data_IF_639472028446
#
_entry.id   IF_639472028446
#
_cell.length_a   1.000
_cell.length_b   1.000
_cell.length_c   1.000
_cell.angle_alpha   90.00
_cell.angle_beta   90.00
_cell.angle_gamma   90.00
#
_symmetry.space_group_name_H-M   'P 1'
#
loop_
_entity.id
_entity.type
_entity.pdbx_description
1 polymer ?
#
# COMPACT_ATOMS: atom_id res chain seq x y z
N UNK A 1 -11.18 16.88 -1.74
CA UNK A 1 -11.11 15.24 -2.59
C UNK A 1 -10.30 14.71 -1.70
N UNK A 2 -10.68 13.57 -1.22
CA UNK A 2 -10.11 12.42 -0.33
C UNK A 2 -8.85 12.19 -0.70
N UNK A 3 -7.75 11.62 -0.05
CA UNK A 3 -6.61 11.26 -0.51
C UNK A 3 -5.80 10.34 0.13
N UNK A 4 -5.09 8.99 -0.02
CA UNK A 4 -4.03 8.42 1.02
C UNK A 4 -2.68 8.86 0.71
N UNK A 5 -1.81 8.67 1.44
CA UNK A 5 -0.53 8.88 1.52
C UNK A 5 0.10 7.31 1.54
N UNK A 6 1.16 7.12 0.54
CA UNK A 6 2.05 5.95 0.84
C UNK A 6 3.30 6.23 0.94
N UNK A 7 4.35 5.47 2.08
CA UNK A 7 5.03 6.16 2.54
C UNK A 7 6.09 4.84 2.27
N UNK A 8 6.95 4.28 1.90
CA UNK A 8 8.24 3.16 1.49
C UNK A 8 9.55 3.61 2.18
N UNK A 9 10.26 3.32 2.98
CA UNK A 9 11.51 3.60 3.96
C UNK A 9 12.54 2.64 4.05
N UNK A 10 13.25 2.57 3.00
CA UNK A 10 14.87 2.37 2.24
C UNK A 10 15.92 2.61 2.51
N UNK A 11 17.15 2.26 2.85
CA UNK A 11 17.80 2.18 3.76
C UNK A 11 18.85 3.86 3.16
N UNK A 12 18.51 3.98 2.08
CA UNK A 12 19.29 5.34 1.38
C UNK A 12 17.82 6.13 0.62
N UNK A 13 16.64 5.85 0.43
CA UNK A 13 15.78 6.51 0.17
C UNK A 13 14.26 6.35 0.88
N UNK A 14 13.27 7.77 1.11
CA UNK A 14 12.40 7.51 1.56
C UNK A 14 11.40 7.94 0.42
N UNK A 15 10.44 7.32 -0.17
CA UNK A 15 9.69 6.90 -1.19
C UNK A 15 8.16 7.67 -0.75
N UNK A 16 7.16 8.48 -1.67
CA UNK A 16 6.19 8.67 -0.93
C UNK A 16 5.21 9.02 -2.39
N UNK A 17 3.93 8.60 -2.27
CA UNK A 17 3.02 8.20 -3.37
C UNK A 17 1.53 8.98 -2.51
N UNK A 18 0.87 9.65 -2.90
CA UNK A 18 -0.61 10.27 -3.06
C UNK A 18 -1.59 9.72 -4.18
N UNK A 19 -2.20 9.24 -3.26
CA UNK A 19 -3.42 8.65 -4.26
C UNK A 19 -4.79 9.47 -4.02
N UNK A 20 -5.50 9.60 -5.26
CA UNK A 20 -6.76 9.50 -5.23
C UNK A 20 -7.34 8.78 -4.03
N UNK A 21 -9.16 8.63 -3.85
CA UNK A 21 -10.13 7.91 -3.26
C UNK A 21 -10.06 7.83 -1.21
N UNK A 22 -10.65 7.16 -0.70
CA UNK A 22 -10.71 6.97 0.34
C UNK A 22 -10.04 5.30 0.56
N UNK A 23 -10.30 4.61 -0.27
CA UNK A 23 -9.99 3.26 -0.86
C UNK A 23 -8.22 2.99 -1.56
N UNK A 24 -7.60 4.21 -2.10
CA UNK A 24 -6.38 4.24 -2.40
C UNK A 24 -6.64 4.00 -4.06
N UNK A 25 -7.60 3.84 -4.48
CA UNK A 25 -7.64 2.54 -5.92
C UNK A 25 -7.72 3.83 -6.91
N UNK A 26 -7.37 5.19 -6.55
CA UNK A 26 -7.61 6.42 -7.99
C UNK A 26 -6.39 6.75 -8.39
N UNK A 27 -6.20 7.69 -9.59
CA UNK A 27 -4.88 8.38 -9.86
C UNK A 27 -4.09 8.54 -8.27
N UNK A 28 -2.85 8.12 -9.01
CA UNK A 28 -1.60 9.25 -8.57
C UNK A 28 -1.69 10.46 -8.42
N UNK A 29 -1.96 11.18 -7.62
CA UNK A 29 -1.61 12.79 -7.34
C UNK A 29 -0.48 13.38 -7.40
N UNK A 30 0.88 12.51 -6.67
CA UNK A 30 1.90 13.05 -6.70
C UNK A 30 2.68 12.83 -6.45
N UNK A 31 4.02 12.04 -6.28
CA UNK A 31 5.23 11.34 -5.90
C UNK A 31 6.57 11.93 -5.36
N UNK A 32 6.95 11.61 -4.54
CA UNK A 32 8.32 12.43 -4.14
C UNK A 32 9.22 11.02 -3.61
N UNK A 33 10.34 11.40 -3.87
CA UNK A 33 11.89 10.35 -3.47
C UNK A 33 12.69 11.43 -2.64
N UNK A 34 12.91 10.92 -1.81
CA UNK A 34 13.91 12.09 -0.46
C UNK A 34 15.20 10.88 -0.38
N UNK A 35 16.40 11.07 -1.05
CA UNK A 35 17.13 10.68 -0.72
C UNK A 35 17.68 10.45 0.76
N UNK A 36 18.50 9.39 1.45
CA UNK A 36 18.42 9.34 2.76
C UNK A 36 20.21 9.83 2.80
N UNK A 37 21.07 10.24 2.67
CA UNK A 37 22.11 10.67 3.19
C UNK A 37 22.41 10.22 4.73
N UNK A 38 24.00 9.60 4.92
CA UNK A 38 23.78 9.35 6.61
C UNK A 38 24.61 10.74 7.00
N UNK A 39 24.59 11.66 7.19
CA UNK A 39 25.38 13.06 8.07
C UNK A 39 24.24 13.91 8.22
N UNK A 40 22.99 13.56 7.87
CA UNK A 40 21.93 14.43 9.07
C UNK A 40 21.95 14.21 10.52
N UNK A 41 21.60 15.01 11.46
CA UNK A 41 21.46 14.86 12.67
C UNK A 41 20.11 14.44 13.07
N UNK A 42 19.10 14.18 12.44
CA UNK A 42 18.07 13.41 12.00
C UNK A 42 17.75 12.26 12.14
N UNK A 43 17.28 11.13 12.97
CA UNK A 43 16.94 10.09 12.81
C UNK A 43 15.87 9.50 11.24
N UNK A 44 16.42 8.03 10.86
CA UNK A 44 15.40 7.68 10.29
C UNK A 44 14.01 7.78 10.40
N UNK A 45 13.50 7.69 11.62
CA UNK A 45 11.82 7.52 12.08
C UNK A 45 11.92 9.37 12.01
N UNK A 46 12.55 10.19 12.23
CA UNK A 46 12.56 11.68 12.57
C UNK A 46 12.00 11.92 10.78
N UNK A 47 12.82 11.73 9.86
CA UNK A 47 12.74 12.27 8.93
C UNK A 47 11.27 11.71 8.31
N UNK A 48 10.91 10.37 8.18
CA UNK A 48 9.90 9.91 7.39
C UNK A 48 8.67 10.61 8.40
N UNK A 49 8.30 10.62 9.76
CA UNK A 49 7.81 11.85 10.25
C UNK A 49 7.49 13.53 9.61
N UNK A 50 8.95 14.21 9.78
CA UNK A 50 9.02 15.19 8.55
C UNK A 50 8.28 14.88 7.86
N UNK A 51 8.44 14.31 6.49
CA UNK A 51 7.92 13.87 5.48
C UNK A 51 6.54 14.09 5.63
N UNK A 52 5.95 12.95 6.25
CA UNK A 52 4.50 13.22 6.71
C UNK A 52 3.89 14.31 6.68
N UNK A 53 4.81 14.76 8.03
CA UNK A 53 3.73 16.34 8.30
C UNK A 53 3.86 17.49 7.26
N UNK A 54 5.16 17.24 6.40
CA UNK A 54 4.94 18.40 5.55
C UNK A 54 3.90 17.85 3.74
N UNK A 55 4.34 16.53 3.82
CA UNK A 55 2.78 16.14 2.63
C UNK A 55 1.77 16.60 3.79
N UNK A 56 1.05 16.05 4.92
CA UNK A 56 0.09 16.60 5.35
C UNK A 56 -0.52 17.96 5.11
N UNK A 57 0.43 18.71 5.77
CA UNK A 57 0.63 20.34 5.39
C UNK A 57 0.51 20.66 3.92
N UNK A 58 1.24 20.11 3.07
CA UNK A 58 0.82 20.26 1.29
C UNK A 58 -0.43 19.93 1.08
N UNK A 59 -0.69 18.63 1.68
CA UNK A 59 -1.79 18.26 1.00
C UNK A 59 -3.07 19.27 1.54
N UNK A 60 -3.17 19.51 2.65
CA UNK A 60 -4.01 20.72 3.27
C UNK A 60 -4.00 22.23 2.90
N UNK A 61 -2.83 22.85 2.33
CA UNK A 61 -3.08 23.98 1.40
C UNK A 61 -3.52 23.44 -0.08
N UNK A 62 -3.46 22.37 -0.78
CA UNK A 62 -4.26 22.19 -1.98
C UNK A 62 -5.18 21.69 -1.65
N UNK A 63 -6.36 21.72 -0.85
CA UNK A 63 -7.59 21.62 -0.28
C UNK A 63 -8.08 19.91 -0.52
N UNK A 64 -7.07 19.13 -0.59
CA UNK A 64 -7.05 17.54 -0.10
C UNK A 64 -6.91 17.37 1.51
N UNK A 65 -7.61 16.12 1.23
CA UNK A 65 -8.20 15.46 3.07
C UNK A 65 -7.26 14.29 3.08
N UNK A 66 -6.30 14.60 3.97
CA UNK A 66 -5.42 13.16 3.88
C UNK A 66 -6.12 11.93 5.00
N UNK A 67 -6.71 10.99 4.69
CA UNK A 67 -7.79 9.98 5.21
C UNK A 67 -6.36 9.42 5.89
N UNK A 68 -6.02 8.34 5.06
CA UNK A 68 -4.64 6.99 6.10
C UNK A 68 -3.48 7.33 5.23
N UNK A 69 -2.29 6.91 6.41
CA UNK A 69 -1.19 6.81 5.61
C UNK A 69 -0.78 5.47 5.91
N UNK A 70 -0.35 5.14 4.99
CA UNK A 70 0.51 3.52 5.09
C UNK A 70 1.86 3.79 4.94
N UNK A 71 2.66 3.32 6.08
CA UNK A 71 3.88 3.36 5.99
C UNK A 71 4.74 2.19 5.71
N UNK A 72 5.72 1.58 4.78
CA UNK A 72 6.35 0.12 5.01
C UNK A 72 7.79 0.46 5.15
N UNK A 73 8.39 -0.29 5.31
CA UNK A 73 9.63 0.15 5.81
C UNK A 73 10.52 -1.53 5.52
N UNK A 74 11.53 -1.51 5.07
CA UNK A 74 12.71 -2.39 4.79
C UNK A 74 13.55 -2.82 5.51
N UNK A 75 13.93 -2.40 6.65
CA UNK A 75 14.47 -2.98 8.04
C UNK A 75 13.64 -2.69 8.89
N UNK A 76 13.45 -4.32 9.67
CA UNK A 76 12.19 -4.49 10.92
C UNK A 76 12.71 -3.88 12.04
N UNK A 77 14.00 -3.12 12.34
CA UNK A 77 14.69 -3.10 13.34
C UNK A 77 14.77 -1.72 14.44
N UNK A 78 14.47 -0.88 13.10
CA UNK A 78 14.02 0.60 13.88
C UNK A 78 12.16 0.99 13.62
N UNK A 79 11.53 -0.29 12.99
CA UNK A 79 9.85 0.24 13.15
C UNK A 79 9.38 0.21 14.63
N UNK A 80 10.20 -0.25 15.69
CA UNK A 80 9.77 0.05 16.85
C UNK A 80 10.00 1.22 17.23
N UNK A 81 11.00 1.97 17.21
CA UNK A 81 11.42 3.62 17.58
C UNK A 81 10.24 4.39 16.90
N UNK A 82 10.28 4.04 15.15
CA UNK A 82 9.34 4.57 14.29
C UNK A 82 8.03 4.54 14.77
N UNK A 83 7.02 3.30 15.51
CA UNK A 83 6.14 3.38 16.32
C UNK A 83 6.04 4.82 17.17
N UNK A 84 7.57 4.49 18.30
CA UNK A 84 7.17 5.37 19.67
C UNK A 84 7.23 6.52 19.38
N UNK A 85 7.60 7.30 18.41
CA UNK A 85 7.86 8.41 17.40
C UNK A 85 7.18 8.99 16.94
N UNK A 86 5.74 8.14 16.65
CA UNK A 86 4.59 8.49 15.97
C UNK A 86 3.78 8.41 16.96
N UNK A 87 3.68 8.03 17.89
CA UNK A 87 2.87 8.12 19.06
C UNK A 87 3.04 9.03 20.26
N UNK A 88 4.62 9.64 20.25
CA UNK A 88 4.98 10.69 20.75
C UNK A 88 4.64 12.03 20.51
N UNK A 89 4.07 11.91 18.87
CA UNK A 89 3.97 13.28 18.49
C UNK A 89 2.19 13.03 18.42
N UNK A 90 1.36 12.07 18.79
CA UNK A 90 -0.09 11.96 18.86
C UNK A 90 -0.40 12.27 16.63
N UNK A 91 0.73 11.31 16.33
CA UNK A 91 0.23 10.45 14.48
C UNK A 91 -0.26 9.75 14.24
N UNK A 92 -2.28 10.16 14.71
CA UNK A 92 -3.05 9.13 14.49
C UNK A 92 -3.31 8.98 12.60
N UNK A 93 -3.88 7.40 12.39
CA UNK A 93 -4.57 7.53 10.93
C UNK A 93 -3.05 6.58 10.49
N UNK A 94 -1.93 6.69 10.88
CA UNK A 94 -0.77 5.82 10.17
C UNK A 94 -0.42 4.67 10.61
N UNK A 95 -0.54 4.09 9.79
CA UNK A 95 -0.42 2.42 9.51
C UNK A 95 1.08 1.91 9.15
N UNK A 96 1.59 0.88 9.94
CA UNK A 96 2.85 0.45 9.03
C UNK A 96 2.48 -0.84 8.90
N UNK A 97 2.50 -1.02 7.86
CA UNK A 97 2.37 -2.37 6.90
C UNK A 97 3.78 -3.16 6.43
N UNK A 98 3.65 -4.10 6.47
CA UNK A 98 5.08 -4.83 5.99
C UNK A 98 5.52 -4.73 4.76
N UNK A 99 6.40 -4.77 4.31
CA UNK A 99 6.66 -4.85 2.85
C UNK A 99 6.34 -5.85 2.00
N UNK A 100 5.88 -7.12 1.99
CA UNK A 100 5.24 -8.20 1.57
C UNK A 100 3.46 -7.71 1.76
N UNK A 101 3.13 -7.06 2.69
CA UNK A 101 1.40 -7.14 2.74
C UNK A 101 1.78 -5.52 1.41
N UNK A 102 2.30 -4.74 1.94
CA UNK A 102 1.69 -3.67 0.73
C UNK A 102 1.58 -4.26 -0.65
N UNK A 103 2.99 -4.68 -1.14
CA UNK A 103 3.43 -5.71 -2.34
C UNK A 103 2.01 -6.77 -2.07
N UNK A 104 1.29 -7.45 -1.61
CA UNK A 104 0.45 -8.05 -1.87
C UNK A 104 -1.36 -7.14 -2.25
N UNK A 105 -1.13 -6.34 -1.30
CA UNK A 105 -1.88 -4.90 -1.47
C UNK A 105 -2.04 -4.56 -2.81
N UNK A 106 -0.72 -4.21 -3.60
CA UNK A 106 -0.79 -3.98 -5.12
C UNK A 106 -0.68 -4.95 -5.95
N UNK A 107 -0.74 -6.22 -5.54
CA UNK A 107 -1.00 -7.24 -6.37
C UNK A 107 -2.47 -7.75 -6.73
N UNK A 108 -3.22 -7.39 -5.47
CA UNK A 108 -4.46 -7.55 -5.60
C UNK A 108 -5.53 -6.55 -6.41
N UNK A 109 -4.71 -5.38 -6.36
CA UNK A 109 -5.67 -4.50 -6.95
C UNK A 109 -5.88 -4.41 -8.98
N UNK A 110 -3.58 -5.07 -8.91
CA UNK A 110 -3.19 -4.98 -10.63
C UNK A 110 -4.13 -6.20 -11.02
N UNK A 111 -4.54 -7.43 -9.78
CA UNK A 111 -4.93 -8.47 -10.12
C UNK A 111 -6.51 -8.41 -10.44
N UNK A 112 -7.02 -7.29 -9.58
CA UNK A 112 -8.23 -6.97 -9.72
C UNK A 112 -8.87 -6.57 -11.11
N UNK A 113 -8.01 -5.30 -11.34
CA UNK A 113 -8.09 -4.32 -12.65
C UNK A 113 -7.77 -5.79 -14.16
N UNK A 114 -7.51 -6.45 -13.99
CA UNK A 114 -6.92 -7.42 -15.08
C UNK A 114 -8.19 -8.79 -14.91
N UNK A 115 -8.55 -8.20 -13.78
CA UNK A 115 -10.06 -10.01 -14.25
C UNK A 115 -9.17 -11.10 -13.96
N UNK A 116 -8.19 -11.36 -13.16
CA UNK A 116 -7.66 -12.36 -12.07
C UNK A 116 -8.64 -12.68 -10.96
N UNK A 117 -8.33 -14.55 -10.97
CA UNK A 117 -9.07 -14.95 -9.48
C UNK A 117 -7.91 -14.67 -8.70
N UNK A 118 -6.58 -15.39 -9.16
CA UNK A 118 -5.49 -15.54 -8.48
C UNK A 118 -3.85 -14.97 -9.19
N UNK A 119 -3.43 -13.95 -8.49
CA UNK A 119 -2.40 -13.53 -9.01
C UNK A 119 -1.06 -13.72 -7.99
N UNK A 120 -0.23 -14.49 -8.71
CA UNK A 120 1.00 -14.86 -7.96
C UNK A 120 1.67 -13.03 -8.05
N UNK A 121 2.48 -13.12 -6.59
CA UNK A 121 3.05 -12.12 -6.36
C UNK A 121 4.53 -12.46 -6.09
N UNK A 122 5.96 -11.85 -7.03
CA UNK A 122 6.95 -12.38 -6.75
C UNK A 122 7.65 -10.86 -5.60
N UNK A 123 7.94 -11.40 -4.68
CA UNK A 123 8.53 -10.13 -3.61
C UNK A 123 10.20 -10.14 -3.88
N UNK A 124 10.21 -9.44 -4.25
CA UNK A 124 12.15 -9.86 -4.22
C UNK A 124 12.83 -8.62 -3.52
N UNK A 125 14.20 -9.25 -2.89
CA UNK A 125 14.65 -8.40 -1.71
C UNK A 125 16.04 -8.61 -2.24
N UNK A 126 17.28 -8.14 -1.44
CA UNK A 126 18.71 -8.13 -2.24
C UNK A 126 18.89 -9.40 -1.40
N UNK A 127 18.97 -10.66 -0.58
CA UNK A 127 19.26 -11.07 -0.43
C UNK A 127 18.22 -12.53 0.07
N UNK A 128 16.76 -11.98 -0.68
CA UNK A 128 15.97 -13.46 -0.38
C UNK A 128 14.89 -12.81 -1.60
N UNK A 129 13.69 -13.60 -1.60
CA UNK A 129 12.72 -13.65 -2.14
C UNK A 129 11.57 -14.74 -1.77
N UNK A 130 10.09 -13.95 -2.01
CA UNK A 130 9.71 -14.85 -1.28
C UNK A 130 8.32 -14.88 -3.04
N UNK A 131 7.84 -15.93 -3.04
CA UNK A 131 6.50 -15.86 -3.78
C UNK A 131 5.70 -16.75 -3.27
N UNK A 132 4.37 -15.48 -3.74
CA UNK A 132 3.12 -15.84 -3.16
C UNK A 132 1.86 -15.87 -4.34
N UNK A 133 0.68 -16.76 -3.72
CA UNK A 133 -0.16 -16.16 -4.65
C UNK A 133 -1.73 -15.39 -3.53
N UNK A 134 -1.56 -14.55 -4.17
CA UNK A 134 -3.07 -13.45 -3.57
C UNK A 134 -4.56 -13.67 -4.41
N UNK A 135 -5.10 -13.92 -3.68
CA UNK A 135 -6.48 -14.28 -4.00
C UNK A 135 -7.09 -12.86 -4.03
N UNK A 136 -7.70 -12.51 -5.41
CA UNK A 136 -7.62 -11.04 -5.68
C UNK A 136 -9.15 -10.17 -4.98
N UNK A 137 -10.08 -11.65 -4.96
CA UNK A 137 -11.55 -11.18 -4.40
C UNK A 137 -11.21 -10.46 -2.67
N UNK A 138 -10.12 -11.16 -1.98
CA UNK A 138 -10.37 -10.48 -0.76
C UNK A 138 -8.76 -9.61 -0.41
N UNK A 139 -7.72 -10.64 -1.11
CA UNK A 139 -6.59 -10.28 -0.78
C UNK A 139 -5.76 -10.82 0.06
N UNK A 140 -6.32 -11.95 0.83
CA UNK A 140 -6.13 -13.17 1.19
C UNK A 140 -4.62 -13.80 0.46
N UNK A 141 -3.43 -14.18 1.42
CA UNK A 141 -2.41 -14.77 0.47
C UNK A 141 -2.78 -16.18 0.82
N UNK A 142 -3.27 -17.23 -0.09
CA UNK A 142 -3.50 -18.24 -0.16
C UNK A 142 -2.28 -19.35 -0.19
N UNK A 143 -1.08 -19.22 -1.02
CA UNK A 143 -0.12 -19.76 -0.81
C UNK A 143 1.19 -18.85 -0.50
N UNK A 144 2.40 -19.36 -0.06
CA UNK A 144 3.72 -18.68 0.52
C UNK A 144 4.67 -19.52 0.57
N UNK A 145 5.93 -19.15 -0.47
CA UNK A 145 7.02 -19.57 0.13
C UNK A 145 8.28 -18.62 -0.28
N UNK A 146 9.04 -18.66 0.71
CA UNK A 146 10.14 -17.65 0.47
C UNK A 146 11.16 -18.33 -0.01
N UNK A 147 12.63 -18.12 -0.10
CA UNK A 147 13.97 -19.04 -0.69
C UNK A 147 14.89 -17.75 -0.50
N UNK A 148 16.01 -17.73 -0.13
CA UNK A 148 17.22 -17.05 -0.14
C UNK A 148 18.26 -17.54 -1.15
N UNK A 149 18.17 -16.01 -2.12
CA UNK A 149 18.55 -15.82 -3.32
C UNK A 149 18.99 -14.24 -3.31
N UNK A 150 20.71 -14.30 -3.40
CA UNK A 150 21.12 -12.99 -3.70
C UNK A 150 21.02 -12.56 -4.89
N UNK A 151 19.82 -11.44 -5.16
CA UNK A 151 19.24 -10.62 -6.09
C UNK A 151 19.93 -9.54 -6.31
N UNK A 152 20.71 -8.69 -5.37
CA UNK A 152 21.78 -7.73 -6.17
C UNK A 152 23.48 -8.11 -5.41
N UNK A 153 24.00 -8.12 -6.62
CA UNK A 153 24.14 -8.04 -7.93
C UNK A 153 23.11 -9.31 -8.69
N UNK A 154 22.26 -9.67 -9.40
CA UNK A 154 21.89 -10.10 -10.18
C UNK A 154 22.36 -10.99 -11.31
N UNK A 155 22.52 -12.52 -10.58
CA UNK A 155 23.49 -13.33 -11.19
C UNK A 155 22.69 -14.50 -12.01
N UNK A 156 23.36 -14.97 -12.72
CA UNK A 156 22.62 -16.11 -13.77
C UNK A 156 22.51 -17.60 -12.73
N UNK A 157 22.65 -17.66 -11.33
CA UNK A 157 22.02 -18.16 -10.51
C UNK A 157 21.07 -17.96 -9.89
N UNK A 158 20.96 -16.75 -9.54
CA UNK A 158 19.43 -16.19 -8.97
C UNK A 158 18.45 -16.28 -10.12
N UNK A 159 18.64 -16.57 -11.38
CA UNK A 159 17.99 -16.48 -12.51
C UNK A 159 17.58 -18.37 -12.41
N UNK A 160 18.43 -18.53 -12.57
CA UNK A 160 17.39 -20.25 -12.64
C UNK A 160 17.50 -20.56 -10.91
N UNK A 161 17.50 -19.66 -9.69
CA UNK A 161 16.34 -20.33 -8.96
C UNK A 161 15.29 -19.70 -8.63
N UNK A 162 15.05 -18.51 -9.26
CA UNK A 162 13.78 -17.95 -9.58
C UNK A 162 13.24 -18.58 -10.40
N UNK A 163 13.40 -19.27 -11.63
CA UNK A 163 12.82 -20.06 -12.46
C UNK A 163 11.97 -21.27 -11.84
N UNK A 164 13.28 -21.90 -10.83
CA UNK A 164 12.96 -23.02 -9.95
C UNK A 164 11.63 -22.81 -8.97
N UNK A 165 11.74 -21.82 -9.06
CA UNK A 165 10.34 -21.15 -7.82
C UNK A 165 8.97 -20.67 -8.78
N UNK A 166 9.12 -20.24 -9.88
CA UNK A 166 7.40 -20.13 -10.60
C UNK A 166 7.43 -21.32 -11.55
N UNK A 167 8.49 -22.71 -11.55
CA UNK A 167 8.06 -23.71 -12.19
C UNK A 167 6.97 -24.43 -10.71
N UNK A 168 6.91 -24.14 -9.42
CA UNK A 168 6.15 -24.24 -8.65
C UNK A 168 4.53 -24.03 -8.57
N UNK A 169 4.40 -22.86 -9.38
CA UNK A 169 2.83 -21.92 -9.24
C UNK A 169 2.23 -23.31 -10.29
N UNK A 170 2.93 -24.24 -11.39
CA UNK A 170 2.29 -24.99 -12.13
C UNK A 170 1.33 -26.37 -11.26
N UNK A 171 2.32 -26.76 -9.98
CA UNK A 171 1.59 -27.71 -9.32
C UNK A 171 0.78 -27.35 -8.03
N UNK A 172 0.60 -25.71 -8.13
CA UNK A 172 -0.79 -25.39 -6.97
C UNK A 172 -1.86 -25.78 -7.95
N UNK A 173 -2.87 -25.71 -6.15
CA UNK A 173 -4.38 -26.33 -6.45
C UNK A 173 -5.16 -24.85 -7.01
N UNK A 174 -4.46 -23.58 -6.60
CA UNK A 174 -4.78 -21.98 -6.91
C UNK A 174 -3.82 -21.81 -7.81
N UNK A 175 -4.20 -22.20 -9.20
CA UNK A 175 -3.24 -21.50 -10.47
C UNK A 175 -3.37 -19.96 -10.51
N UNK A 176 -2.56 -19.69 -10.46
CA UNK A 176 -2.30 -18.07 -10.76
C UNK A 176 -2.55 -17.45 -12.22
N UNK A 177 -3.21 -16.42 -12.73
CA UNK A 177 -3.82 -16.27 -14.04
C UNK A 177 -2.29 -15.48 -14.62
N UNK A 178 -1.39 -14.61 -13.59
CA UNK A 178 -0.14 -14.06 -13.96
C UNK A 178 0.52 -13.81 -12.68
N UNK A 179 1.84 -13.40 -13.11
CA UNK A 179 3.19 -13.03 -12.06
C UNK A 179 3.40 -11.28 -11.87
N UNK A 180 2.75 -11.03 -10.92
CA UNK A 180 3.59 -9.59 -10.33
C UNK A 180 4.65 -9.44 -9.39
N UNK A 181 5.56 -8.61 -10.32
CA UNK A 181 6.58 -8.62 -9.63
C UNK A 181 7.26 -7.26 -9.17
N UNK A 182 7.72 -7.17 -7.59
CA UNK A 182 7.45 -6.14 -6.71
C UNK A 182 9.20 -6.42 -5.98
N UNK A 183 10.15 -4.74 -6.31
CA UNK A 183 11.12 -4.68 -6.12
C UNK A 183 10.97 -3.82 -4.69
N UNK A 184 11.77 -4.71 -3.58
CA UNK A 184 12.58 -3.99 -2.43
C UNK A 184 13.78 -3.60 -2.27
N UNK A 185 14.28 -2.39 -2.79
CA UNK A 185 15.53 -1.27 -3.28
C UNK A 185 15.89 -2.28 -4.34
N UNK A 186 15.87 -3.28 -5.05
CA UNK A 186 16.06 -4.36 -6.24
C UNK A 186 15.50 -3.58 -7.44
N UNK A 187 16.70 -3.92 -8.04
CA UNK A 187 16.48 -3.68 -9.99
C UNK A 187 16.12 -5.15 -10.62
N UNK A 188 14.25 -4.79 -10.74
CA UNK A 188 13.59 -5.69 -10.82
C UNK A 188 13.42 -5.51 -12.90
N UNK A 189 14.23 -4.95 -13.23
CA UNK A 189 13.50 -5.36 -14.91
C UNK A 189 15.05 -6.48 -15.55
N UNK A 190 15.92 -6.83 -14.94
CA UNK A 190 16.78 -8.29 -15.44
C UNK A 190 15.78 -9.00 -15.18
N UNK A 191 15.49 -8.93 -14.05
CA UNK A 191 14.76 -10.25 -13.60
C UNK A 191 13.47 -10.40 -14.31
N UNK A 192 12.65 -9.44 -14.34
CA UNK A 192 11.46 -9.33 -15.34
C UNK A 192 11.94 -10.36 -16.47
N UNK A 193 12.76 -9.57 -17.19
CA UNK A 193 12.93 -10.38 -18.93
C UNK A 193 13.40 -11.51 -18.72
N UNK A 194 13.97 -12.26 -17.63
CA UNK A 194 14.62 -13.47 -17.51
C UNK A 194 12.95 -14.46 -17.51
N UNK A 195 12.10 -13.95 -16.32
CA UNK A 195 11.40 -14.42 -15.94
C UNK A 195 10.27 -14.69 -17.27
N UNK A 196 10.16 -13.43 -17.86
CA UNK A 196 9.02 -13.49 -18.89
C UNK A 196 9.21 -14.54 -20.31
N UNK A 197 10.66 -14.70 -20.46
CA UNK A 197 11.34 -15.85 -20.90
C UNK A 197 11.04 -17.29 -20.26
N UNK A 198 10.79 -17.67 -19.51
CA UNK A 198 10.69 -18.83 -18.43
C UNK A 198 9.26 -19.43 -18.45
N UNK A 199 8.59 -18.42 -17.36
CA UNK A 199 7.10 -18.87 -17.03
C UNK A 199 6.56 -18.72 -18.38
N UNK A 200 5.24 -19.35 -18.07
CA UNK A 200 4.08 -19.59 -18.79
C UNK A 200 2.80 -18.89 -18.50
N UNK A 201 3.01 -18.09 -17.62
CA UNK A 201 2.16 -17.20 -17.38
C UNK A 201 2.61 -15.69 -17.63
N UNK A 202 1.84 -14.52 -17.92
CA UNK A 202 1.92 -13.61 -17.81
C UNK A 202 2.81 -12.30 -16.62
N UNK A 203 4.30 -12.30 -17.16
CA UNK A 203 4.76 -11.45 -16.02
C UNK A 203 4.60 -10.04 -16.16
N UNK A 204 3.98 -9.48 -14.95
CA UNK A 204 4.09 -7.96 -15.28
C UNK A 204 4.51 -7.30 -13.95
N UNK A 205 5.01 -5.99 -13.94
CA UNK A 205 5.35 -5.24 -13.05
C UNK A 205 4.79 -3.86 -12.58
N UNK A 206 4.54 -3.05 -11.84
CA UNK A 206 4.52 -1.53 -11.54
C UNK A 206 4.55 -0.58 -12.76
N UNK A 207 3.98 -0.17 -12.78
CA UNK A 207 4.31 1.23 -14.10
C UNK A 207 5.44 2.27 -13.20
N UNK A 208 5.69 1.99 -12.53
CA UNK A 208 6.93 2.78 -11.26
C UNK A 208 7.08 2.07 -10.43
N UNK A 209 8.37 1.16 -10.83
CA UNK A 209 8.32 -0.12 -9.95
C UNK A 209 8.75 0.50 -8.44
N UNK A 210 10.10 1.71 -8.87
CA UNK A 210 10.54 1.59 -7.41
C UNK A 210 9.29 2.91 -6.43
N UNK A 211 8.11 3.12 -6.85
CA UNK A 211 7.04 3.43 -6.00
C UNK A 211 6.15 2.38 -6.11
N UNK A 212 6.36 1.40 -6.10
CA UNK A 212 5.44 0.30 -6.29
C UNK A 212 4.76 -0.08 -4.55
N UNK A 213 6.32 -0.21 -3.83
CA UNK A 213 5.90 -0.55 -2.30
C UNK A 213 5.20 0.85 -1.40
N UNK A 214 5.62 2.17 -1.92
CA UNK A 214 4.67 2.91 -0.94
C UNK A 214 3.12 3.11 -1.92
N UNK A 215 3.04 2.94 -2.80
CA UNK A 215 1.80 2.58 -3.59
C UNK A 215 0.97 1.44 -2.71
N UNK A 216 1.78 0.70 -2.67
CA UNK A 216 1.17 -0.60 -1.82
C UNK A 216 0.84 -0.58 -0.57
N UNK A 217 1.61 0.64 -0.18
CA UNK A 217 1.60 0.98 1.73
C UNK A 217 0.17 1.85 1.82
N UNK A 218 0.13 2.68 0.41
CA UNK A 218 -0.97 3.46 0.48
C UNK A 218 -2.60 2.33 0.34
N UNK A 219 -2.54 1.37 -0.56
CA UNK A 219 -3.55 0.61 -0.82
C UNK A 219 -3.79 -0.28 0.73
N UNK A 220 -3.01 -0.96 1.39
CA UNK A 220 -3.07 -2.03 2.21
C UNK A 220 -3.62 -0.89 3.32
N UNK A 221 -3.10 0.42 3.95
CA UNK A 221 -3.52 1.21 4.54
C UNK A 221 -4.97 1.63 4.96
N UNK A 222 -5.65 1.42 3.56
CA UNK A 222 -6.70 2.10 2.92
C UNK A 222 -7.92 0.99 3.64
N UNK A 223 -6.81 -0.59 3.06
CA UNK A 223 -8.05 -1.54 3.38
C UNK A 223 -7.79 -2.42 4.52
N UNK A 224 -7.36 -1.75 5.30
CA UNK A 224 -6.61 -2.68 6.65
C UNK A 224 -7.44 -3.56 7.37
N UNK A 225 -8.80 -3.38 7.37
CA UNK A 225 -9.32 -4.61 7.72
C UNK A 225 -9.89 -5.64 7.12
N UNK A 226 -9.69 -6.04 5.99
CA UNK A 226 -9.39 -7.05 4.77
C UNK A 226 -8.23 -7.79 5.39
N UNK A 227 -6.95 -7.01 5.27
CA UNK A 227 -5.68 -7.89 5.30
C UNK A 227 -5.30 -8.33 6.61
N UNK A 228 -5.81 -7.80 7.74
CA UNK A 228 -5.85 -8.09 8.95
C UNK A 228 -6.00 -9.53 9.48
N UNK A 229 -7.55 -10.47 8.94
CA UNK A 229 -8.39 -11.18 9.10
C UNK A 229 -7.63 -12.10 8.16
N UNK A 230 -7.26 -11.78 7.12
CA UNK A 230 -7.31 -13.07 5.75
C UNK A 230 -6.13 -13.63 6.72
N UNK A 231 -5.10 -12.30 6.63
CA UNK A 231 -3.85 -12.68 7.35
C UNK A 231 -3.26 -13.03 8.63
N UNK A 232 -4.46 -13.12 9.65
CA UNK A 232 -4.69 -13.99 10.77
C UNK A 232 -5.26 -14.82 10.70
N UNK A 233 -5.90 -15.65 9.90
CA UNK A 233 -6.38 -16.73 9.58
C UNK A 233 -5.71 -17.76 8.45
N UNK A 234 -4.45 -17.39 8.17
CA UNK A 234 -3.88 -18.33 7.52
C UNK A 234 -2.80 -18.43 8.51
N UNK A 235 -2.44 -17.24 9.46
CA UNK A 235 -1.29 -17.32 10.37
C UNK A 235 -1.67 -18.55 11.71
N UNK A 236 -3.29 -18.71 11.83
CA UNK A 236 -3.63 -19.64 12.73
C UNK A 236 -3.74 -21.14 11.76
N UNK A 237 -4.07 -21.38 10.59
CA UNK A 237 -3.90 -22.60 9.72
C UNK A 237 -2.13 -23.31 9.37
N UNK A 238 -1.68 -21.91 9.66
CA UNK A 238 -0.08 -22.25 9.95
C UNK A 238 0.70 -22.67 11.25
N UNK A 239 -0.30 -22.78 12.49
CA UNK A 239 0.32 -23.13 14.08
C UNK A 239 0.00 -24.30 13.92
N UNK A 240 1.44 -25.10 14.38
CA UNK A 240 1.55 -26.24 13.78
C UNK A 240 1.22 -26.64 15.87
N UNK A 241 -0.20 -26.97 15.98
CA UNK A 241 -0.72 -27.20 17.52
C UNK A 241 0.16 -28.40 17.97
N UNK A 242 0.66 -27.89 19.06
CA UNK A 242 1.32 -28.83 20.08
C UNK A 242 2.94 -29.14 19.91
N UNK A 243 4.13 -28.47 20.96
CA UNK A 243 4.81 -29.21 21.37
C UNK A 243 6.56 -28.71 21.25
N UNK A 244 6.98 -28.18 22.04
CA UNK A 244 8.46 -28.01 22.35
C UNK A 244 9.48 -27.19 21.06
N UNK A 245 9.99 -25.67 21.52
CA UNK A 245 10.51 -24.99 20.58
C UNK A 245 12.05 -25.31 20.70
N UNK A 246 13.23 -25.69 19.89
CA UNK A 246 14.32 -25.79 20.10
C UNK A 246 14.97 -24.01 20.07
N UNK A 247 15.50 -23.78 21.18
CA UNK A 247 15.78 -22.27 21.18
C UNK A 247 17.46 -22.14 20.37
N UNK A 248 17.99 -23.04 20.21
CA UNK A 248 19.72 -23.16 19.29
C UNK A 248 19.01 -22.88 17.95
N UNK A 249 18.14 -22.58 17.57
CA UNK A 249 17.82 -22.15 15.91
C UNK A 249 17.68 -21.25 15.42
N UNK A 250 18.09 -19.94 16.35
CA UNK A 250 17.85 -18.89 15.96
C UNK A 250 19.17 -18.71 15.92
N UNK A 251 19.45 -18.05 14.62
CA UNK A 251 20.56 -17.32 13.82
C UNK A 251 19.99 -17.06 12.21
N UNK A 252 20.10 -15.79 11.75
CA UNK A 252 19.46 -15.09 10.75
C UNK A 252 19.40 -15.66 9.52
N UNK A 253 19.19 -16.60 9.25
CA UNK A 253 18.24 -17.45 7.80
C UNK A 253 16.83 -17.78 7.99
N UNK A 254 15.68 -17.53 8.93
CA UNK A 254 14.46 -17.94 9.18
C UNK A 254 13.74 -18.00 7.62
N UNK A 255 13.10 -18.50 7.11
CA UNK A 255 12.06 -18.98 6.37
C UNK A 255 12.48 -19.88 4.82
N UNK A 256 13.31 -20.78 5.51
CA UNK A 256 13.38 -22.07 4.21
C UNK A 256 12.49 -23.41 5.17
N UNK A 257 10.91 -23.53 4.51
CA UNK A 257 10.29 -24.25 5.06
C UNK A 257 9.36 -24.44 3.24
N UNK A 258 9.70 -25.46 3.06
CA UNK A 258 8.49 -26.22 2.05
C UNK A 258 7.58 -26.34 3.22
N UNK A 259 6.25 -26.71 2.61
CA UNK A 259 5.33 -27.17 3.15
C UNK A 259 5.19 -28.82 4.19
N UNK A 260 5.68 -28.57 5.45
CA UNK A 260 5.71 -29.27 6.04
C UNK A 260 6.57 -28.90 7.68
N UNK A 261 5.53 -29.09 8.59
CA UNK A 261 5.98 -28.16 10.21
C UNK A 261 7.59 -27.56 10.54
N UNK A 262 8.00 -26.69 10.82
CA UNK A 262 8.18 -25.94 11.99
C UNK A 262 7.86 -24.41 11.66
N UNK A 263 7.83 -23.31 13.57
CA UNK A 263 7.74 -22.09 12.77
C UNK A 263 8.71 -21.50 13.27
N UNK A 264 9.17 -19.99 12.83
CA UNK A 264 9.54 -19.16 13.80
C UNK A 264 9.08 -17.74 13.02
N UNK A 265 8.85 -16.81 14.29
CA UNK A 265 7.76 -15.98 14.65
C UNK A 265 8.54 -14.41 13.56
N UNK A 266 8.09 -14.32 12.59
CA UNK A 266 8.57 -13.23 11.83
C UNK A 266 7.48 -12.47 10.71
N UNK A 267 6.48 -12.79 10.32
CA UNK A 267 5.31 -12.54 9.68
C UNK A 267 4.27 -11.77 9.66
N UNK A 268 4.42 -11.53 11.21
CA UNK A 268 2.59 -10.90 11.76
C UNK A 268 2.40 -9.75 12.02
N UNK A 269 1.98 -9.22 11.70
CA UNK A 269 1.12 -7.64 12.49
C UNK A 269 2.41 -7.09 13.40
N UNK A 270 2.90 -5.79 13.36
CA UNK A 270 3.92 -5.58 14.15
C UNK A 270 3.33 -5.41 15.56
N UNK A 271 1.97 -5.56 15.63
CA UNK A 271 1.01 -5.36 16.99
C UNK A 271 1.53 -6.68 18.03
N UNK A 272 2.26 -7.88 17.83
CA UNK A 272 2.21 -8.62 19.00
C UNK A 272 3.45 -8.10 19.80
N UNK A 273 3.05 -6.99 20.94
CA UNK A 273 3.72 -6.83 21.71
C UNK A 273 4.23 -8.07 23.33
N UNK A 274 5.38 -8.34 23.11
CA UNK A 274 5.89 -8.96 24.01
C UNK A 274 5.06 -8.42 25.79
N UNK A 275 4.70 -9.18 26.72
CA UNK A 275 4.50 -8.68 28.50
C UNK A 275 5.55 -8.74 29.00
N UNK A 276 6.26 -7.75 29.34
CA UNK A 276 7.64 -7.70 30.01
C UNK A 276 7.28 -7.92 31.45
N UNK A 277 7.41 -9.16 31.52
CA UNK A 277 7.90 -9.99 33.05
C UNK A 277 9.17 -10.19 33.46
N UNK A 278 9.74 -9.25 33.72
CA UNK A 278 11.11 -9.63 34.92
C UNK A 278 11.56 -10.85 35.32
N UNK A 279 12.47 -11.40 35.15
CA UNK A 279 12.82 -12.72 35.92
C UNK A 279 14.30 -12.47 36.06
N UNK A 280 15.15 -12.01 36.87
CA UNK A 280 17.09 -12.02 37.26
C UNK A 280 17.07 -13.47 37.25
N UNK A 281 18.04 -13.58 36.46
CA UNK A 281 18.92 -14.73 36.71
C UNK A 281 20.39 -14.42 35.66
N UNK A 282 21.54 -13.54 36.08
CA UNK A 282 22.64 -13.74 35.72
C UNK A 282 23.51 -14.97 36.01
N UNK A 283 24.27 -14.78 35.13
CA UNK A 283 25.91 -15.61 35.58
C UNK A 283 26.89 -14.45 34.90
N UNK A 284 27.73 -14.51 35.61
CA UNK A 284 28.71 -13.88 35.55
C UNK A 284 30.07 -13.93 34.75
N UNK A 285 30.89 -13.36 33.48
CA UNK A 285 32.12 -13.35 33.53
C UNK A 285 32.92 -12.23 33.30
N UNK A 286 33.97 -11.94 34.03
CA UNK A 286 35.02 -11.02 34.25
C UNK A 286 36.00 -10.77 33.10
N UNK A 287 35.72 -9.26 32.63
CA UNK A 287 36.87 -8.85 31.23
C UNK A 287 37.17 -7.39 32.23
N UNK A 288 38.60 -7.27 32.38
CA UNK A 288 39.35 -6.30 33.36
C UNK A 288 39.21 -4.87 32.56
N UNK A 289 38.97 -3.97 33.10
CA UNK A 289 39.32 -2.26 32.74
C UNK A 289 40.57 -2.23 33.17
N UNK A 290 41.19 -1.78 32.31
CA UNK A 290 42.77 -1.10 32.59
C UNK A 290 42.52 0.26 31.03
N UNK A 291 43.02 1.63 32.01
CA UNK A 291 42.80 2.95 31.00
C UNK A 291 42.20 3.34 30.43
N UNK A 292 41.88 4.40 30.05
CA UNK A 292 42.13 5.74 30.52
C UNK A 292 41.25 7.09 29.84
N UNK A 293 41.63 8.26 31.02
CA UNK A 293 40.61 9.41 30.46
C UNK A 293 41.96 9.89 29.79
N UNK A 294 41.20 10.86 28.62
CA UNK A 294 41.67 12.11 28.07
C UNK A 294 40.82 12.27 26.84
N UNK A 295 39.57 13.04 26.83
CA UNK A 295 38.63 13.42 25.92
C UNK A 295 37.97 14.89 26.47
N UNK A 296 37.84 15.23 27.56
CA UNK A 296 37.64 16.64 27.84
C UNK A 296 37.93 17.69 27.08
N UNK A 297 39.05 18.04 26.20
CA UNK A 297 40.13 18.71 25.52
C UNK A 297 39.60 19.32 24.33
N UNK A 298 38.90 18.23 23.87
CA UNK A 298 39.00 18.79 22.62
C UNK A 298 37.77 19.62 21.73
N UNK A 299 36.44 19.53 22.79
CA UNK A 299 35.80 20.36 22.68
C UNK A 299 35.50 21.97 23.22
N UNK A 300 36.47 22.24 23.51
CA UNK A 300 37.08 23.85 23.76
C UNK A 300 37.35 24.16 22.64
N UNK A 301 38.26 23.75 22.02
CA UNK A 301 39.04 23.92 21.28
C UNK A 301 38.23 24.17 19.17
N UNK A 302 37.34 23.89 19.53
CA UNK A 302 36.43 23.82 17.93
C UNK A 302 35.50 25.18 18.40
N UNK A 303 34.79 24.79 19.16
CA UNK A 303 33.88 26.07 19.39
C UNK A 303 34.73 27.64 19.04
N UNK A 304 36.46 27.69 20.00
CA UNK A 304 37.27 28.89 19.40
C UNK A 304 37.06 28.77 17.76
N UNK A 305 37.07 27.84 17.21
CA UNK A 305 38.07 27.74 15.36
C UNK A 305 36.67 28.49 14.70
N UNK A 306 35.18 27.82 15.71
CA UNK A 306 33.73 28.26 14.36
C UNK A 306 33.61 30.32 14.58
N UNK A 307 33.71 30.38 15.88
CA UNK A 307 33.99 31.98 16.42
C UNK A 307 34.80 32.74 15.60
N UNK A 308 36.05 32.29 14.83
CA UNK A 308 36.98 33.08 14.51
C UNK A 308 36.56 32.97 12.97
N UNK A 309 35.88 32.23 12.32
CA UNK A 309 35.82 32.13 10.99
C UNK A 309 34.53 33.25 10.00
N UNK A 310 33.53 33.92 11.42
CA UNK A 310 32.83 34.58 10.92
C UNK A 310 32.86 36.38 10.95
N UNK A 311 34.51 36.62 11.01
CA UNK A 311 34.47 37.68 11.69
C UNK A 311 35.50 38.68 10.28
N UNK A 312 35.36 37.75 9.15
CA UNK A 312 36.71 38.46 8.29
C UNK A 312 35.85 38.44 6.86
N UNK A 313 34.86 38.77 6.61
CA UNK A 313 34.57 39.19 5.25
C UNK A 313 33.98 41.06 5.58
N UNK A 314 34.31 42.10 5.39
CA UNK A 314 34.20 43.02 4.51
C UNK A 314 34.87 43.55 4.10
N UNK A 315 34.08 44.42 2.68
CA UNK A 315 34.52 45.80 2.29
C UNK A 315 33.65 46.27 1.85
N UNK A 316 33.90 47.53 2.25
CA UNK A 316 33.20 48.84 2.19
C UNK A 316 33.04 49.59 0.41
N UNK A 317 31.47 50.43 0.58
CA UNK A 317 31.53 51.28 -0.71
C UNK A 317 31.55 52.18 -0.66
N UNK A 318 31.88 52.81 -2.05
CA UNK A 318 31.90 54.28 -2.44
C UNK A 318 33.41 54.85 -2.78
N UNK A 319 33.82 55.51 -3.65
CA UNK A 319 33.92 56.22 -4.58
C UNK A 319 34.70 56.95 -5.81
N UNK A 320 34.47 57.60 -6.85
CA UNK A 320 35.59 57.76 -8.10
C UNK A 320 35.65 59.18 -7.88
N UNK A 321 37.09 59.88 -8.97
CA UNK A 321 37.20 59.53 -9.62
C UNK A 321 38.63 59.24 -11.07
N UNK A 322 38.77 59.40 -12.17
CA UNK A 322 39.66 60.28 -13.52
C UNK A 322 40.85 60.49 -13.95
N UNK A 323 41.47 60.02 -15.16
CA UNK A 323 42.35 60.77 -15.68
C UNK A 323 43.22 59.71 -16.39
N UNK A 324 43.27 59.64 -18.03
CA UNK A 324 44.63 59.74 -19.00
C UNK A 324 45.65 59.45 -19.10
N UNK A 325 45.85 58.28 -20.10
CA UNK A 325 47.28 58.37 -20.78
C UNK A 325 47.90 57.54 -21.42
N UNK A 326 47.16 57.54 -22.87
CA UNK A 326 47.64 56.71 -24.00
C UNK A 326 48.74 55.65 -24.31
N UNK A 327 49.06 54.68 -25.17
CA UNK A 327 49.83 54.57 -25.93
C UNK A 327 49.64 52.47 -26.31
N UNK A 328 49.77 52.68 -27.69
CA UNK A 328 50.34 51.57 -28.63
C UNK A 328 49.88 50.40 -28.64
N UNK A 329 48.96 50.42 -29.57
CA UNK A 329 48.84 48.91 -30.86
C UNK A 329 50.70 48.05 -31.03
N UNK A 330 50.00 46.54 -31.62
CA UNK A 330 48.87 45.97 -32.32
C UNK A 330 48.89 45.01 -32.44
N UNK A 331 47.05 44.82 -32.68
CA UNK A 331 46.66 43.40 -32.66
C UNK A 331 47.25 42.07 -33.66
N UNK A 332 46.87 41.00 -33.14
CA UNK A 332 47.04 39.74 -33.64
C UNK A 332 45.86 38.88 -33.70
N UNK A 333 44.96 38.72 -34.75
CA UNK A 333 43.42 37.88 -34.65
C UNK A 333 43.39 36.81 -35.16
N UNK A 334 43.13 35.79 -34.56
CA UNK A 334 42.86 34.46 -34.97
C UNK A 334 41.75 34.10 -34.68
N UNK A 335 40.85 33.06 -35.63
CA UNK A 335 39.70 33.29 -36.22
C UNK A 335 38.65 32.55 -34.89
N UNK A 336 37.50 33.28 -35.06
CA UNK A 336 36.06 31.80 -34.36
C UNK A 336 35.43 30.87 -35.74
N UNK A 337 35.13 30.27 -34.95
CA UNK A 337 35.11 28.67 -35.59
C UNK A 337 33.60 28.94 -36.48
N UNK A 338 33.39 28.19 -37.44
CA UNK A 338 32.26 28.39 -38.49
C UNK A 338 30.57 27.80 -37.79
N UNK A 339 29.63 28.86 -38.30
CA UNK A 339 28.58 28.18 -37.99
C UNK A 339 27.92 26.79 -38.32
N UNK A 340 27.27 25.72 -38.02
CA UNK A 340 26.50 24.58 -38.75
C UNK A 340 26.05 25.55 -40.03
N UNK A 341 26.14 24.37 -41.26
CA UNK A 341 25.77 24.41 -42.16
C UNK A 341 24.27 23.94 -42.23
N UNK A 342 23.33 24.95 -43.33
CA UNK A 342 22.27 24.35 -43.66
C UNK A 342 22.19 23.36 -44.06
N UNK A 343 21.20 22.32 -44.14
CA UNK A 343 20.49 21.51 -44.01
C UNK A 343 19.76 21.58 -45.66
N UNK A 344 19.73 20.62 -46.52
CA UNK A 344 19.07 20.88 -47.91
C UNK A 344 17.73 20.57 -47.95
N UNK A 345 16.80 21.29 -48.51
CA UNK A 345 15.56 20.72 -48.52
C UNK A 345 15.29 19.09 -48.84
N UNK A 346 14.40 18.71 -48.24
CA UNK A 346 13.99 17.54 -48.16
C UNK A 346 12.82 17.06 -49.70
N UNK A 347 13.02 16.23 -50.30
CA UNK A 347 12.09 15.87 -51.59
C UNK A 347 10.55 15.98 -51.14
N UNK A 348 9.62 16.31 -51.99
CA UNK A 348 8.15 16.61 -51.07
C UNK A 348 7.79 14.54 -51.04
N UNK A 349 7.06 14.33 -50.17
CA UNK A 349 6.40 13.29 -49.77
C UNK A 349 5.54 12.36 -50.55
N UNK A 350 5.07 11.34 -51.32
CA UNK A 350 4.20 10.54 -52.10
C UNK A 350 3.25 11.00 -51.35
N UNK A 351 2.61 10.63 -52.08
CA UNK A 351 0.36 10.84 -51.19
C UNK A 351 0.69 9.58 -50.48
N UNK A 352 -0.03 9.37 -49.44
CA UNK A 352 -0.55 8.47 -48.99
C UNK A 352 -1.25 7.33 -49.91
N UNK A 353 -1.16 6.08 -50.08
CA UNK A 353 -2.46 5.04 -50.45
C UNK A 353 -3.98 4.91 -49.99
N UNK A 354 -4.65 5.27 -51.26
CA UNK A 354 -6.00 5.04 -50.50
C UNK A 354 -6.88 4.29 -49.74
N UNK A 355 -7.17 4.40 -48.39
CA UNK A 355 -7.84 3.15 -47.86
C UNK A 355 -8.31 2.32 -47.91
N UNK A 356 -8.39 1.02 -47.73
CA UNK A 356 -9.26 -0.30 -48.17
C UNK A 356 -10.85 -0.22 -48.11
N UNK A 357 -11.85 -0.41 -48.64
CA UNK A 357 -13.48 0.23 -48.55
C UNK A 357 -13.57 -0.86 -47.19
N UNK A 358 -14.44 0.09 -46.53
CA UNK A 358 -15.18 -0.93 -45.25
C UNK A 358 -15.23 -2.47 -45.37
N UNK A 359 -14.77 -2.79 -44.28
CA UNK A 359 -15.07 -4.53 -44.55
C UNK A 359 -16.71 -4.45 -44.05
N UNK A 360 -17.57 -5.53 -44.43
CA UNK A 360 -19.32 -5.04 -44.28
C UNK A 360 -19.04 -5.16 -43.37
N UNK A 361 -20.40 -4.44 -42.37
CA UNK A 361 -20.68 -5.37 -40.59
C UNK A 361 -21.02 -6.89 -40.86
N UNK A 362 -20.68 -7.38 -40.18
CA UNK A 362 -21.46 -8.74 -40.08
C UNK A 362 -23.09 -8.93 -39.89
N UNK A 363 -24.08 -9.29 -40.16
CA UNK A 363 -25.34 -9.55 -40.21
C UNK A 363 -26.05 -9.93 -38.08
N UNK A 364 -26.55 -8.66 -38.09
CA UNK A 364 -27.26 -8.90 -36.68
C UNK A 364 -27.84 -10.44 -36.26
N UNK A 365 -27.62 -11.15 -35.20
CA UNK A 365 -28.10 -12.16 -34.66
C UNK A 365 -29.88 -11.97 -34.74
N UNK A 366 -30.06 -12.94 -35.02
CA UNK A 366 -31.57 -13.56 -34.95
C UNK A 366 -32.04 -13.20 -33.49
N UNK A 367 -33.53 -13.03 -33.51
CA UNK A 367 -34.03 -12.80 -32.65
C UNK A 367 -34.28 -13.92 -31.46
N UNK A 368 -33.12 -14.13 -30.41
CA UNK A 368 -33.69 -15.22 -29.27
C UNK A 368 -34.82 -15.39 -28.98
N UNK A 369 -35.45 -16.62 -28.92
CA UNK A 369 -37.03 -16.78 -28.37
C UNK A 369 -37.13 -16.69 -27.25
N UNK A 370 -38.04 -16.12 -26.97
CA UNK A 370 -38.63 -16.38 -25.84
C UNK A 370 -38.53 -17.50 -24.59
N UNK A 371 -38.27 -17.07 -23.36
CA UNK A 371 -38.60 -19.16 -22.60
C UNK A 371 -40.35 -19.45 -22.80
N UNK A 372 -40.41 -20.77 -22.71
CA UNK A 372 -41.31 -21.42 -22.57
C UNK A 372 -41.96 -21.27 -21.53
N UNK A 373 -42.91 -20.96 -20.64
CA UNK A 373 -43.30 -21.40 -19.31
C UNK A 373 -43.12 -22.89 -19.12
N UNK A 374 -42.26 -23.17 -18.41
CA UNK A 374 -42.42 -24.99 -17.56
C UNK A 374 -43.29 -24.66 -16.66
N UNK A 375 -44.49 -25.21 -17.14
CA UNK A 375 -45.40 -25.66 -15.52
C UNK A 375 -44.92 -26.48 -14.29
N UNK A 376 -45.34 -25.62 -13.11
CA UNK A 376 -44.64 -26.46 -12.23
C UNK A 376 -45.25 -27.95 -11.62
N UNK A 377 -44.15 -28.58 -11.34
CA UNK A 377 -45.25 -29.72 -10.73
C UNK A 377 -45.75 -29.98 -9.00
N UNK A 378 -46.64 -30.48 -9.07
CA UNK A 378 -47.34 -30.34 -7.58
C UNK A 378 -46.20 -31.26 -6.37
N UNK A 379 -46.02 -31.01 -5.34
CA UNK A 379 -45.19 -31.83 -4.28
C UNK A 379 -45.31 -33.23 -4.08
N UNK A 380 -44.72 -34.09 -3.82
CA UNK A 380 -44.50 -35.68 -3.33
C UNK A 380 -43.84 -35.38 -2.15
N UNK A 381 -44.37 -35.91 -1.05
CA UNK A 381 -44.25 -36.22 0.00
C UNK A 381 -43.09 -37.84 0.12
N UNK A 382 -41.62 -37.63 0.40
CA UNK A 382 -41.08 -38.53 -0.12
C UNK A 382 -40.79 -38.69 1.65
N UNK A 383 -41.16 -40.25 2.17
CA UNK A 383 -40.82 -40.95 3.17
C UNK A 383 -39.37 -41.13 3.42
N UNK A 384 -38.32 -40.92 4.64
CA UNK A 384 -37.34 -41.21 4.84
C UNK A 384 -37.29 -42.77 5.27
N UNK A 385 -36.47 -43.10 4.89
CA UNK A 385 -36.04 -44.62 5.53
C UNK A 385 -35.12 -44.78 6.32
N UNK A 386 -36.05 -46.00 7.89
CA UNK A 386 -35.24 -45.80 9.10
C UNK A 386 -34.18 -46.82 8.68
N UNK A 387 -32.77 -46.53 9.43
CA UNK A 387 -31.75 -46.98 9.56
C UNK A 387 -31.85 -47.44 10.49
N UNK A 388 -31.89 -49.07 10.53
CA UNK A 388 -31.06 -49.57 12.42
C UNK A 388 -30.18 -49.20 12.56
N UNK A 389 -29.80 -48.88 13.58
CA UNK A 389 -28.42 -48.89 14.26
C UNK A 389 -27.66 -50.31 14.91
N UNK A 390 -26.76 -51.00 15.02
CA UNK A 390 -26.47 -52.10 15.86
C UNK A 390 -25.25 -51.26 16.81
N UNK A 391 -25.63 -51.33 17.87
CA UNK A 391 -25.05 -50.80 19.09
C UNK A 391 -23.41 -51.19 19.23
N UNK A 392 -22.16 -50.83 19.05
CA UNK A 392 -21.20 -51.17 19.42
C UNK A 392 -20.83 -51.14 20.88
N UNK A 393 -20.06 -51.74 21.96
CA UNK A 393 -20.01 -52.00 22.63
C UNK A 393 -19.08 -50.27 23.84
N UNK A 394 -19.20 -49.68 24.71
CA UNK A 394 -19.15 -48.76 25.41
C UNK A 394 -17.50 -49.12 25.68
N UNK A 395 -16.67 -48.37 25.92
CA UNK A 395 -15.73 -48.53 26.57
C UNK A 395 -15.93 -47.13 27.40
N UNK A 396 -16.00 -47.54 28.66
CA UNK A 396 -16.26 -46.27 29.89
C UNK A 396 -14.78 -45.22 30.23
N UNK A 397 -15.14 -44.58 30.33
CA UNK A 397 -13.55 -43.27 30.76
C UNK A 397 -14.26 -43.17 32.09
N UNK A 398 -13.47 -42.52 33.00
CA UNK A 398 -13.94 -42.20 34.37
C UNK A 398 -14.31 -40.83 34.24
N UNK A 399 -14.91 -40.71 35.24
CA UNK A 399 -15.92 -39.04 35.32
C UNK A 399 -15.31 -38.24 35.73
N UNK A 400 -14.46 -36.95 34.92
CA UNK A 400 -14.60 -35.84 35.60
C UNK A 400 -15.36 -35.00 36.27
N UNK A 401 -15.37 -35.04 38.08
CA UNK A 401 -16.05 -33.94 38.88
C UNK A 401 -15.78 -32.61 37.72
N UNK A 402 -17.43 -31.95 37.64
CA UNK A 402 -17.51 -30.94 37.25
C UNK A 402 -17.27 -29.74 38.47
N UNK A 403 -16.94 -28.35 38.30
CA UNK A 403 -16.95 -27.54 38.92
C UNK A 403 -18.13 -27.45 39.47
N UNK A 404 -18.40 -27.55 41.14
CA UNK A 404 -20.37 -27.27 41.68
C UNK A 404 -20.92 -25.73 41.09
N UNK A 405 -21.82 -25.59 40.59
CA UNK A 405 -22.01 -24.09 39.94
C UNK A 405 -23.00 -23.28 41.34
N UNK A 406 -22.28 -22.55 41.89
CA UNK A 406 -23.17 -21.78 42.88
C UNK A 406 -23.68 -20.81 42.54
N UNK A 407 -25.02 -20.81 42.64
CA UNK A 407 -25.92 -19.57 41.92
C UNK A 407 -25.53 -18.20 42.83
N UNK A 408 -25.20 -17.07 42.44
CA UNK A 408 -25.29 -15.69 43.07
C UNK A 408 -26.79 -15.61 44.07
N UNK A 409 -26.76 -15.40 44.50
CA UNK A 409 -27.78 -14.22 45.30
C UNK A 409 -28.66 -13.60 44.75
N UNK A 410 -30.21 -14.01 44.42
CA UNK A 410 -31.30 -13.41 44.14
C UNK A 410 -31.24 -12.03 44.43
N UNK A 411 -30.69 -11.22 43.93
CA UNK A 411 -30.92 -9.85 44.21
C UNK A 411 -32.36 -9.52 44.36
N UNK A 412 -33.49 -9.52 45.40
CA UNK A 412 -34.62 -8.40 45.65
C UNK A 412 -35.11 -7.45 45.01
N UNK A 413 -35.90 -7.68 44.08
CA UNK A 413 -35.85 -6.70 42.88
C UNK A 413 -36.74 -5.81 44.06
N UNK A 414 -36.33 -4.72 43.86
CA UNK A 414 -37.36 -2.90 44.44
C UNK A 414 -38.69 -2.94 43.92
N UNK A 415 -39.60 -3.03 44.71
CA UNK A 415 -41.02 -2.79 43.88
C UNK A 415 -40.95 -1.24 43.46
N UNK A 416 -41.99 -1.20 42.33
CA UNK A 416 -41.87 -0.15 41.25
C UNK A 416 -42.55 0.71 41.85
N UNK A 417 -42.53 2.30 41.64
CA UNK A 417 -42.51 3.66 41.76
C UNK A 417 -43.60 3.21 41.31
N UNK A 418 -44.83 3.87 42.47
CA UNK A 418 -46.36 3.81 41.90
C UNK A 418 -46.31 4.97 40.85
N UNK A 419 -47.28 4.48 39.45
CA UNK A 419 -47.45 5.56 38.40
C UNK A 419 -48.11 6.98 38.44
N UNK A 420 -47.69 8.04 38.43
CA UNK A 420 -47.99 9.54 38.20
C UNK A 420 -49.43 9.42 37.64
N UNK A 421 -50.27 10.22 38.10
CA UNK A 421 -51.77 10.32 37.94
C UNK A 421 -51.64 11.10 35.94
N UNK A 422 -52.97 10.20 35.34
CA UNK A 422 -52.60 10.96 33.59
C UNK A 422 -52.28 12.38 33.80
N UNK A 423 -51.13 12.65 33.08
CA UNK A 423 -51.53 13.79 32.43
C UNK A 423 -52.47 14.61 32.07
N UNK A 424 -53.05 15.76 31.63
CA UNK A 424 -54.01 16.19 31.12
C UNK A 424 -53.36 16.41 29.75
N UNK A 425 -54.20 16.08 28.59
CA UNK A 425 -53.56 15.88 26.95
C UNK A 425 -53.14 17.52 26.83
N UNK A 426 -52.29 17.91 25.86
CA UNK A 426 -51.66 19.51 26.09
C UNK A 426 -52.23 19.94 24.85
N UNK A 427 -52.98 21.35 25.07
CA UNK A 427 -53.60 21.60 23.79
C UNK A 427 -52.78 21.38 22.71
N UNK A 428 -53.50 21.28 21.42
CA UNK A 428 -53.42 21.35 20.44
C UNK A 428 -52.26 22.10 19.57
N UNK A 429 -50.57 21.96 19.21
CA UNK A 429 -50.47 22.92 18.79
C UNK A 429 -50.61 24.22 17.68
N UNK A 430 -50.12 25.60 17.43
CA UNK A 430 -50.99 26.21 16.87
C UNK A 430 -50.46 25.95 15.55
N UNK A 431 -51.34 26.14 14.81
CA UNK A 431 -51.33 25.58 13.47
C UNK A 431 -49.98 25.91 12.57
N UNK A 432 -49.01 25.57 12.12
CA UNK A 432 -47.81 25.48 11.56
C UNK A 432 -47.98 26.07 10.78
N UNK A 433 -47.19 27.78 10.31
CA UNK A 433 -47.31 28.71 9.20
C UNK A 433 -46.87 27.58 7.68
N UNK A 434 -48.16 28.24 6.43
CA UNK A 434 -47.80 27.17 5.63
C UNK A 434 -46.19 27.70 5.51
N UNK A 435 -45.61 25.99 4.69
CA UNK A 435 -44.46 26.20 4.43
C UNK A 435 -44.20 27.18 3.34
N UNK A 436 -42.77 28.14 3.36
CA UNK A 436 -42.92 28.93 2.53
C UNK A 436 -42.36 27.71 0.82
N UNK A 437 -43.03 29.03 -0.20
CA UNK A 437 -42.76 28.53 -1.29
C UNK A 437 -41.24 27.68 -1.99
N UNK A 438 -41.59 26.37 -2.13
CA UNK A 438 -39.87 25.81 -2.75
C UNK A 438 -39.26 27.08 -3.21
N UNK A 439 -37.85 26.55 -2.79
CA UNK A 439 -37.10 27.66 -3.35
C UNK A 439 -37.00 26.95 -4.89
N UNK A 440 -36.93 27.99 -6.24
CA UNK A 440 -36.58 27.65 -7.48
C UNK A 440 -35.45 26.87 -7.50
N UNK A 441 -35.72 25.52 -8.24
CA UNK A 441 -34.73 24.19 -8.42
C UNK A 441 -33.86 24.98 -8.99
N UNK A 442 -32.30 24.57 -8.20
CA UNK A 442 -31.15 25.48 -9.05
C UNK A 442 -30.88 24.90 -10.08
N UNK A 443 -30.71 26.22 -11.18
CA UNK A 443 -31.01 26.10 -12.75
C UNK A 443 -29.45 26.01 -12.55
N UNK A 444 -29.38 24.57 -12.71
CA UNK A 444 -27.79 24.10 -13.08
C UNK A 444 -27.05 24.98 -14.61
N UNK A 445 -26.35 25.90 -14.84
CA UNK A 445 -25.38 27.15 -15.91
C UNK A 445 -25.52 25.44 -17.33
N UNK A 446 -26.18 26.41 -18.18
CA UNK A 446 -25.94 25.61 -19.45
C UNK A 446 -24.14 24.54 -19.42
N UNK A 447 -24.28 23.88 -19.19
CA UNK A 447 -23.16 23.01 -19.62
C UNK A 447 -22.65 23.39 -21.45
N UNK A 448 -21.55 23.32 -21.26
CA UNK A 448 -21.44 23.33 -22.72
C UNK A 448 -19.77 22.86 -23.23
N UNK A 449 -19.67 21.27 -23.77
CA UNK A 449 -18.53 20.58 -23.74
C UNK A 449 -17.60 20.93 -25.19
N UNK A 450 -16.99 21.74 -25.02
CA UNK A 450 -16.13 22.09 -26.41
C UNK A 450 -15.22 20.79 -26.86
N UNK A 451 -15.53 20.22 -27.96
CA UNK A 451 -14.49 19.42 -28.86
C UNK A 451 -13.74 19.93 -29.57
N UNK A 452 -12.02 20.02 -29.52
CA UNK A 452 -11.28 20.23 -29.80
C UNK A 452 -10.89 19.82 -30.95
N UNK A 453 -11.21 20.76 -32.32
CA UNK A 453 -10.44 19.32 -33.11
C UNK A 453 -9.23 20.57 -34.35
N UNK A 454 -7.77 19.79 -34.62
CA UNK A 454 -6.76 20.65 -34.74
C UNK A 454 -7.04 22.00 -35.35
N UNK A 455 -7.83 22.04 -36.30
CA UNK A 455 -8.22 23.41 -37.01
C UNK A 455 -9.72 23.65 -36.65
N UNK A 456 -10.75 23.38 -35.37
CA UNK A 456 -11.65 23.72 -35.02
C UNK A 456 -12.38 23.53 -33.83
N UNK A 457 -13.03 24.31 -33.24
CA UNK A 457 -13.79 24.40 -31.82
C UNK A 457 -15.14 24.00 -32.00
N UNK A 458 -15.69 22.96 -31.91
CA UNK A 458 -17.38 22.75 -31.79
C UNK A 458 -17.99 22.56 -30.72
N UNK A 459 -18.56 23.67 -30.32
CA UNK A 459 -19.55 23.57 -29.11
C UNK A 459 -20.62 22.63 -28.67
N UNK A 460 -20.82 21.69 -27.64
CA UNK A 460 -21.37 20.96 -27.79
C UNK A 460 -22.41 20.96 -26.74
N UNK A 461 -23.89 21.69 -26.68
CA UNK A 461 -24.46 21.49 -25.39
C UNK A 461 -24.49 20.49 -24.94
N UNK A 462 -24.71 20.33 -23.39
CA UNK A 462 -24.72 18.59 -22.42
C UNK A 462 -25.72 19.32 -21.53
N UNK A 463 -27.24 19.76 -21.73
CA UNK A 463 -28.38 19.61 -20.69
C UNK A 463 -28.52 18.19 -20.08
N UNK A 464 -28.39 17.56 -18.70
CA UNK A 464 -28.87 16.51 -18.71
C UNK A 464 -30.46 16.24 -18.33
N UNK A 465 -30.92 15.17 -18.89
CA UNK A 465 -32.61 15.38 -18.76
C UNK A 465 -32.99 15.78 -17.06
N UNK A 466 -34.10 16.36 -17.17
CA UNK A 466 -34.69 16.48 -15.70
C UNK A 466 -35.24 15.37 -15.32
N UNK A 467 -34.42 14.71 -13.22
CA UNK A 467 -35.55 14.04 -12.64
C UNK A 467 -36.41 13.65 -13.07
N UNK A 468 -36.58 12.32 -13.06
CA UNK A 468 -38.45 11.61 -12.58
C UNK A 468 -38.64 12.16 -11.76
N UNK A 469 -40.79 12.33 -11.75
CA UNK A 469 -41.51 12.69 -10.92
C UNK A 469 -41.38 11.79 -9.94
N UNK A 470 -41.57 12.17 -8.29
CA UNK A 470 -41.64 11.03 -6.90
C UNK A 470 -42.66 10.37 -7.49
N UNK A 471 -42.93 9.30 -7.00
CA UNK A 471 -44.28 8.55 -7.10
C UNK A 471 -44.91 8.88 -5.62
N UNK A 472 -46.36 8.76 -7.02
CA UNK A 472 -47.50 8.90 -5.70
C UNK A 472 -47.55 8.16 -4.67
N UNK A 473 -47.55 9.37 -3.44
CA UNK A 473 -48.28 8.56 -2.30
C UNK A 473 -48.93 7.90 -1.50
N UNK A 474 -49.14 6.89 -0.84
CA UNK A 474 -50.54 5.89 -0.31
C UNK A 474 -51.40 6.88 -0.36
#
# INVERSE_FOLDING_TARGET
>A
MDIVLGVSMAPMAVRMVLVEGEDADGVVVEQDCVEVGGSGPSSAPDQVIAAILGTREGAAEGGYRLMSTGVTWTDPREVGALRDALSTRDLRNVMLVSPLLAAAALAQTVGHALGYEYTALLFVEAESVTLAVVDTSDGSIVNLHRQQVTCAPYTGQAAADLATMVERLDGLGTRPDGLFIVGCGVDIFPIKQHLEAAAPIPVSVAEEPDMALARGAALASANAPLFASSTAALAYALDPGTGEVNRDALAPAYLDVCADAVVGTGALAYSAVPDDDDVQSRPHRPLVVIGSGVAALLVIGVVALVVSLAADVRPTVGQPPSANGNAAVPTKQAPPKPPPAAAAPSPPAAPPPPAPPPSAAPPPPAPSQAPETITAPAPVVRQAPQRVVNPAPVRQSPPRQAPAYVPPPAQQEAPPPAAPPPAAPPPPPPAAPAPPPAPPAPQMPPMTMYLHLPFVTVPIPINPPPPPAPPPGP
#
